data_IF_339499270041
#
_entry.id   IF_339499270041
#
_cell.length_a   1.000
_cell.length_b   1.000
_cell.length_c   1.000
_cell.angle_alpha   90.00
_cell.angle_beta   90.00
_cell.angle_gamma   90.00
#
_symmetry.space_group_name_H-M   'P 1'
#
loop_
_entity.id
_entity.type
_entity.pdbx_description
1 polymer ?
#
# COMPACT_ATOMS: atom_id res chain seq x y z
N UNK A 1 1.54 25.16 11.94
CA UNK A 1 2.68 24.22 11.93
C UNK A 1 4.14 24.38 11.27
N UNK A 2 4.76 23.74 11.52
CA UNK A 2 6.47 24.00 10.39
C UNK A 2 5.97 23.42 9.52
N UNK A 3 6.50 23.48 8.13
CA UNK A 3 6.43 23.11 6.90
C UNK A 3 7.01 21.49 7.00
N UNK A 4 8.02 21.40 7.56
CA UNK A 4 8.84 20.03 8.03
C UNK A 4 8.10 19.18 8.91
N UNK A 5 7.33 19.76 9.90
CA UNK A 5 6.19 18.68 10.66
C UNK A 5 5.02 18.19 9.85
N UNK A 6 4.49 19.22 8.97
CA UNK A 6 3.35 18.75 8.07
C UNK A 6 3.92 17.56 6.95
N UNK A 7 5.35 18.04 6.56
CA UNK A 7 5.94 16.79 5.08
C UNK A 7 6.02 15.46 5.72
N UNK A 8 6.02 15.52 7.09
CA UNK A 8 6.84 14.08 8.03
C UNK A 8 5.00 13.26 8.30
N UNK A 9 4.26 14.49 8.61
CA UNK A 9 3.25 13.77 8.48
C UNK A 9 2.67 12.76 7.53
N UNK A 10 2.31 13.56 6.11
CA UNK A 10 2.00 13.90 5.07
C UNK A 10 2.95 12.06 4.20
N UNK A 11 4.15 12.22 4.48
CA UNK A 11 5.22 10.77 4.34
C UNK A 11 4.64 9.58 4.95
N UNK A 12 4.54 10.13 6.29
CA UNK A 12 4.24 8.98 7.36
C UNK A 12 3.02 8.17 6.50
N UNK A 13 1.70 9.23 6.71
CA UNK A 13 0.56 8.36 5.90
C UNK A 13 0.89 8.17 4.47
N UNK A 14 1.53 8.71 3.72
CA UNK A 14 1.57 7.69 2.53
C UNK A 14 2.57 6.37 2.28
N UNK A 15 3.29 5.84 3.34
CA UNK A 15 4.01 4.80 3.67
C UNK A 15 2.79 4.04 4.74
N UNK A 16 2.55 4.64 5.26
CA UNK A 16 1.50 3.32 6.24
C UNK A 16 0.53 2.96 5.84
N UNK A 17 -0.36 3.66 4.55
CA UNK A 17 -1.49 3.23 4.38
C UNK A 17 -1.34 1.89 3.11
N UNK A 18 -0.09 2.15 2.20
CA UNK A 18 0.17 0.77 1.62
C UNK A 18 0.81 -0.14 2.48
N UNK A 19 1.24 -0.25 3.29
CA UNK A 19 1.76 -1.21 4.62
C UNK A 19 0.89 -1.61 5.45
N UNK A 20 -0.62 -1.08 5.48
CA UNK A 20 -1.70 -1.62 6.32
C UNK A 20 -2.31 -2.43 5.28
N UNK A 21 -2.50 -1.93 3.52
CA UNK A 21 -3.41 -2.46 2.81
C UNK A 21 -2.50 -4.26 2.56
N UNK A 22 -0.96 -4.29 2.62
CA UNK A 22 0.06 -5.39 2.30
C UNK A 22 -0.28 -5.83 3.19
N UNK A 23 -0.45 -5.54 4.63
CA UNK A 23 -0.54 -6.82 5.76
C UNK A 23 -2.16 -7.02 5.66
N UNK A 24 -3.00 -6.31 5.96
CA UNK A 24 -4.28 -6.92 5.60
C UNK A 24 -4.36 -7.60 4.50
N UNK A 25 -3.68 -7.46 3.13
CA UNK A 25 -3.86 -8.49 1.73
C UNK A 25 -3.12 -9.93 2.45
N UNK A 26 -2.15 -9.44 2.52
CA UNK A 26 -1.54 -11.11 3.19
C UNK A 26 -1.60 -12.06 4.37
N UNK A 27 -2.37 -11.28 5.44
CA UNK A 27 -3.48 -12.40 5.92
C UNK A 27 -4.55 -12.82 5.65
N UNK A 28 -4.70 -12.32 4.90
CA UNK A 28 -6.13 -12.32 4.24
C UNK A 28 -6.41 -13.72 3.05
N UNK A 29 -4.63 -13.54 2.88
CA UNK A 29 -4.46 -14.62 1.72
C UNK A 29 -4.04 -15.66 2.30
N UNK A 30 -3.54 -16.08 3.16
CA UNK A 30 -3.05 -16.68 3.88
C UNK A 30 -3.90 -17.35 4.55
N UNK A 31 -4.41 -16.65 5.08
CA UNK A 31 -6.21 -17.67 5.91
C UNK A 31 -6.75 -18.10 4.73
N UNK A 32 -7.72 -17.52 3.91
CA UNK A 32 -7.86 -18.54 2.55
C UNK A 32 -7.43 -19.17 2.12
N UNK A 33 -6.28 -19.06 1.67
CA UNK A 33 -5.28 -20.44 0.98
C UNK A 33 -5.17 -21.45 1.80
N UNK A 34 -5.13 -21.84 3.63
CA UNK A 34 -5.34 -22.28 4.60
C UNK A 34 -6.24 -23.24 4.46
N UNK A 35 -7.60 -22.37 4.32
CA UNK A 35 -8.76 -23.28 4.34
C UNK A 35 -9.24 -23.98 2.50
N UNK A 36 -8.35 -23.36 1.79
CA UNK A 36 -9.11 -24.07 0.57
C UNK A 36 -7.41 -24.20 -0.48
N UNK A 37 -6.76 -24.97 -0.75
CA UNK A 37 -4.95 -24.62 -0.91
C UNK A 37 -5.55 -24.81 -2.88
N UNK A 38 -6.49 -25.52 -3.02
CA UNK A 38 -6.64 -25.53 -4.77
C UNK A 38 -7.48 -24.35 -5.34
N UNK A 39 -7.68 -23.08 -4.44
CA UNK A 39 -7.53 -21.17 -5.05
C UNK A 39 -6.53 -20.46 -5.14
N UNK A 40 -5.32 -21.27 -4.76
CA UNK A 40 -3.86 -20.72 -4.79
C UNK A 40 -3.52 -19.95 -5.71
N UNK A 41 -3.74 -20.46 -7.31
CA UNK A 41 -4.12 -19.55 -8.40
C UNK A 41 -4.73 -18.33 -8.51
N UNK A 42 -5.89 -18.56 -8.04
CA UNK A 42 -7.09 -17.26 -8.05
C UNK A 42 -6.81 -16.04 -7.01
N UNK A 43 -6.54 -16.43 -5.70
CA UNK A 43 -6.03 -15.76 -4.85
C UNK A 43 -4.51 -15.10 -4.79
N UNK A 44 -3.68 -15.69 -5.54
CA UNK A 44 -2.15 -15.13 -5.59
C UNK A 44 -2.05 -14.12 -6.54
N UNK A 45 -3.31 -14.29 -7.80
CA UNK A 45 -3.31 -13.23 -8.58
C UNK A 45 -4.07 -11.84 -8.36
N UNK A 46 -5.30 -12.12 -7.32
CA UNK A 46 -6.04 -11.05 -7.19
C UNK A 46 -5.41 -10.43 -5.63
N UNK A 47 -4.14 -11.34 -5.06
CA UNK A 47 -3.74 -10.37 -3.83
C UNK A 47 -2.55 -9.48 -4.57
N UNK A 48 -1.62 -10.28 -5.76
CA UNK A 48 -0.65 -9.77 -6.15
C UNK A 48 -0.90 -7.70 -7.40
N UNK A 49 -2.08 -7.96 -7.22
CA UNK A 49 -3.08 -7.22 -8.37
C UNK A 49 -3.45 -5.83 -7.16
N UNK A 50 -3.87 -6.32 -6.38
CA UNK A 50 -4.15 -5.33 -5.00
C UNK A 50 -2.83 -4.87 -4.65
N UNK A 51 -1.88 -5.49 -4.23
CA UNK A 51 -0.08 -4.64 -4.03
C UNK A 51 0.03 -4.16 -5.01
N UNK A 52 0.02 -4.02 -6.46
CA UNK A 52 0.22 -3.68 -7.18
C UNK A 52 -0.26 -1.87 -7.15
N UNK A 53 -1.74 -2.29 -7.29
CA UNK A 53 -2.26 -0.76 -6.79
C UNK A 53 -2.20 -0.14 -5.67
N UNK A 54 -2.15 -0.92 -4.25
CA UNK A 54 -1.65 -0.11 -3.31
C UNK A 54 -0.18 0.94 -3.19
N UNK A 55 0.71 -0.23 -3.83
CA UNK A 55 1.94 0.61 -4.36
C UNK A 55 1.62 1.91 -5.02
N UNK A 56 1.20 1.93 -6.14
CA UNK A 56 1.26 2.49 -7.11
C UNK A 56 0.70 4.12 -6.91
N UNK A 57 -0.79 4.01 -5.61
CA UNK A 57 -1.24 5.01 -5.11
C UNK A 57 -0.33 5.63 -4.30
N UNK A 58 0.42 5.02 -3.60
CA UNK A 58 1.37 5.12 -2.60
C UNK A 58 2.56 6.40 -3.70
N UNK A 59 2.99 5.73 -4.65
CA UNK A 59 3.95 6.30 -5.56
C UNK A 59 3.39 7.57 -6.12
N UNK A 60 2.47 7.29 -6.87
CA UNK A 60 1.42 8.72 -7.19
C UNK A 60 1.80 9.53 -6.16
N UNK A 61 1.19 9.60 -5.03
CA UNK A 61 0.94 10.42 -3.82
C UNK A 61 2.32 11.18 -3.57
N UNK A 62 2.71 9.86 -3.10
CA UNK A 62 4.65 10.99 -2.99
C UNK A 62 4.88 11.92 -4.00
N UNK A 63 4.77 11.54 -5.46
CA UNK A 63 5.11 12.33 -6.56
C UNK A 63 4.51 13.64 -6.38
N UNK A 64 3.53 13.27 -6.51
CA UNK A 64 2.53 14.81 -6.37
C UNK A 64 3.25 15.68 -5.15
N UNK A 65 3.53 15.09 -4.21
CA UNK A 65 4.28 15.53 -3.16
C UNK A 65 5.20 16.30 -2.84
N UNK A 66 6.37 15.41 -3.65
CA UNK A 66 7.51 15.90 -4.42
C UNK A 66 7.33 17.10 -5.22
N UNK A 67 6.26 17.43 -6.01
CA UNK A 67 6.29 18.42 -7.04
C UNK A 67 5.66 19.71 -6.21
N UNK A 68 4.76 19.29 -5.28
CA UNK A 68 4.37 20.84 -4.85
C UNK A 68 4.79 20.83 -3.77
N UNK A 69 6.35 20.24 -3.10
CA UNK A 69 7.29 21.44 -2.57
C UNK A 69 8.31 21.01 -2.86
N UNK A 70 8.81 21.13 -3.93
CA UNK A 70 10.25 21.36 -4.77
C UNK A 70 10.07 22.50 -4.54
N UNK A 71 11.22 22.88 -4.79
CA UNK A 71 11.60 24.58 -4.26
C UNK A 71 11.53 24.91 -6.11
#
# INVERSE_FOLDING_TARGET
MPKEAALIIIFSICVLAPAAVIAAAGYSSITALGRNPSAAPKIFTAMIMMLIFAAAISIVALLVLFQLYSP
#
